data_IF_010962576747
#
_entry.id   IF_010962576747
#
_cell.length_a   1.000
_cell.length_b   1.000
_cell.length_c   1.000
_cell.angle_alpha   90.00
_cell.angle_beta   90.00
_cell.angle_gamma   90.00
#
_symmetry.space_group_name_H-M   'P 1'
#
loop_
_entity.id
_entity.type
_entity.pdbx_description
1 polymer ?
#
# COMPACT_ATOMS: atom_id res chain seq x y z
N UNK A 1 9.84 -12.85 15.74
CA UNK A 1 8.72 -11.73 15.83
C UNK A 1 10.13 -10.61 15.15
N UNK A 2 10.27 -10.75 14.18
CA UNK A 2 11.99 -9.57 13.84
C UNK A 2 11.95 -8.42 12.80
N UNK A 3 11.03 -9.29 11.66
CA UNK A 3 11.61 -9.33 10.04
C UNK A 3 10.38 -7.83 9.71
N UNK A 4 9.04 -8.11 9.99
CA UNK A 4 8.00 -7.25 9.67
C UNK A 4 7.97 -5.60 10.00
N UNK A 5 8.45 -5.34 11.04
CA UNK A 5 9.00 -4.31 11.68
C UNK A 5 9.91 -3.16 10.44
N UNK A 6 11.52 -3.97 9.88
CA UNK A 6 12.42 -3.58 9.25
C UNK A 6 12.11 -3.11 8.19
N UNK A 7 10.99 -4.25 7.78
CA UNK A 7 10.52 -3.60 6.23
C UNK A 7 9.90 -2.50 6.23
N UNK A 8 9.04 -1.96 7.25
CA UNK A 8 8.83 -0.82 7.23
C UNK A 8 9.26 0.73 7.37
N UNK A 9 10.30 0.47 8.09
CA UNK A 9 11.29 1.75 8.76
C UNK A 9 12.32 1.81 7.21
N UNK A 10 12.74 0.43 6.57
CA UNK A 10 13.52 0.89 5.58
C UNK A 10 12.24 1.28 4.61
N UNK A 11 11.18 1.18 4.56
CA UNK A 11 10.15 1.94 3.43
C UNK A 11 10.02 3.56 3.88
N UNK A 12 10.17 3.62 5.02
CA UNK A 12 9.86 5.13 5.13
C UNK A 12 11.02 6.01 4.82
N UNK A 13 12.25 4.88 5.25
CA UNK A 13 13.27 6.06 4.79
C UNK A 13 13.48 6.01 3.41
N UNK A 14 13.38 4.75 2.42
CA UNK A 14 13.21 5.05 0.68
C UNK A 14 12.89 5.77 0.42
N UNK A 15 11.42 6.23 1.08
CA UNK A 15 10.61 7.02 0.46
C UNK A 15 10.95 8.47 0.53
N UNK A 16 11.47 8.86 1.65
CA UNK A 16 12.19 9.99 2.13
C UNK A 16 13.64 10.83 0.91
N UNK A 17 14.51 9.30 0.60
CA UNK A 17 15.33 9.44 -0.29
C UNK A 17 14.96 9.83 -1.57
N UNK A 18 13.51 9.42 -1.90
CA UNK A 18 12.78 9.31 -3.42
C UNK A 18 12.34 11.03 -3.64
N UNK A 19 11.57 11.63 -2.09
CA UNK A 19 11.27 13.48 -2.26
C UNK A 19 12.13 14.23 -1.76
N UNK A 20 13.17 13.45 -1.05
CA UNK A 20 14.29 14.72 -0.64
C UNK A 20 15.30 15.70 -1.73
N UNK A 21 14.99 14.83 -3.29
CA UNK A 21 15.78 15.23 -4.09
C UNK A 21 14.94 16.40 -4.94
N UNK A 22 13.71 16.74 -4.61
CA UNK A 22 13.31 17.53 -5.39
C UNK A 22 12.78 19.09 -4.51
N UNK A 23 13.30 19.04 -3.08
CA UNK A 23 12.52 20.06 -2.21
C UNK A 23 11.21 20.09 -2.11
N UNK A 24 10.54 19.05 -2.35
CA UNK A 24 8.81 18.79 -2.52
C UNK A 24 8.59 18.42 -1.19
N UNK A 25 8.95 19.18 0.55
CA UNK A 25 8.33 18.35 1.21
C UNK A 25 6.58 18.11 1.61
N UNK A 26 5.71 18.80 0.75
CA UNK A 26 4.71 18.26 0.70
C UNK A 26 4.37 16.95 -0.49
N UNK A 27 5.36 16.36 -1.59
CA UNK A 27 4.90 15.24 -1.96
C UNK A 27 5.94 13.95 -1.42
N UNK A 28 6.91 14.38 -0.22
CA UNK A 28 7.37 13.63 0.76
C UNK A 28 6.44 12.85 1.28
N UNK A 29 5.48 13.95 1.90
CA UNK A 29 4.55 13.78 3.27
C UNK A 29 3.24 13.23 2.90
N UNK A 30 2.43 13.39 1.28
CA UNK A 30 1.66 12.54 0.54
C UNK A 30 2.15 11.16 0.06
N UNK A 31 3.28 10.89 0.04
CA UNK A 31 3.19 9.43 -0.12
C UNK A 31 3.50 9.16 0.94
N UNK A 32 4.31 9.80 2.32
CA UNK A 32 3.96 8.47 3.60
C UNK A 32 2.57 8.61 3.95
N UNK A 33 1.40 9.35 3.89
CA UNK A 33 -0.02 9.54 4.47
C UNK A 33 -0.35 8.66 3.28
N UNK A 34 -0.12 8.54 1.76
CA UNK A 34 -0.94 7.25 1.47
C UNK A 34 -0.07 6.02 1.53
N UNK A 35 0.90 6.16 1.55
CA UNK A 35 1.42 4.45 2.02
C UNK A 35 0.82 3.54 3.53
N UNK A 36 0.58 5.20 4.52
CA UNK A 36 -0.02 4.81 6.09
C UNK A 36 -1.98 4.63 5.30
N UNK A 37 -2.23 5.50 4.27
CA UNK A 37 -3.32 4.65 4.16
C UNK A 37 -3.83 2.98 3.63
N UNK A 38 -2.86 3.07 2.94
CA UNK A 38 -2.70 1.30 2.04
C UNK A 38 -2.35 0.58 3.30
N UNK A 39 -1.63 0.70 4.29
CA UNK A 39 -1.81 -0.37 5.55
C UNK A 39 -2.51 -0.14 6.34
N UNK A 40 -3.73 0.57 6.27
CA UNK A 40 -5.07 0.86 7.50
C UNK A 40 -5.82 0.05 6.48
N UNK A 41 -6.05 0.52 4.88
CA UNK A 41 -6.87 -0.11 3.95
C UNK A 41 -6.70 -2.01 4.16
N UNK A 42 -5.29 -2.38 4.09
CA UNK A 42 -5.37 -3.78 3.98
C UNK A 42 -5.58 -4.22 5.25
N UNK A 43 -5.49 -3.31 6.75
CA UNK A 43 -5.61 -4.40 7.90
C UNK A 43 -7.55 -4.52 8.36
N UNK A 44 -7.92 -3.42 7.37
CA UNK A 44 -9.67 -3.79 7.27
C UNK A 44 -10.33 -4.40 6.17
N UNK A 45 -9.18 -4.85 5.10
CA UNK A 45 -9.92 -5.66 4.31
C UNK A 45 -9.39 -6.98 5.04
N UNK A 46 -8.37 -7.41 5.60
CA UNK A 46 -8.52 -8.20 6.56
C UNK A 46 -9.34 -8.89 6.97
N UNK A 47 -9.59 -7.76 8.50
CA UNK A 47 -10.71 -8.04 9.07
C UNK A 47 -12.37 -8.54 8.48
N UNK A 48 -12.31 -7.39 7.12
CA UNK A 48 -13.74 -7.87 6.69
C UNK A 48 -13.31 -9.06 5.95
N UNK A 49 -12.72 -9.64 5.27
CA UNK A 49 -12.40 -11.14 4.94
C UNK A 49 -13.13 -12.21 6.14
N UNK A 50 -12.25 -11.95 6.94
CA UNK A 50 -12.41 -12.77 8.61
C UNK A 50 -14.13 -12.79 9.26
N UNK A 51 -13.88 -11.53 9.19
CA UNK A 51 -16.14 -11.54 9.31
C UNK A 51 -16.91 -12.06 8.14
N UNK A 52 -16.38 -11.88 6.80
CA UNK A 52 -17.05 -12.91 5.81
C UNK A 52 -17.42 -14.17 5.74
N UNK A 53 -16.02 -14.57 5.82
CA UNK A 53 -16.22 -16.24 6.22
C UNK A 53 -16.15 -16.64 7.85
N UNK A 54 -16.68 -15.79 8.98
CA UNK A 54 -17.43 -16.66 9.90
C UNK A 54 -19.04 -16.05 9.36
N UNK A 55 -19.66 -15.35 8.95
CA UNK A 55 -20.99 -15.00 8.28
C UNK A 55 -21.05 -15.64 7.03
N UNK A 56 -20.83 -16.09 6.64
CA UNK A 56 -21.05 -17.00 5.37
C UNK A 56 -21.47 -18.62 5.61
N UNK A 57 -21.39 -18.91 6.86
CA UNK A 57 -21.77 -20.29 7.21
C UNK A 57 -23.42 -19.70 7.13
N UNK A 58 -23.98 -18.73 7.85
CA UNK A 58 -25.32 -18.26 7.91
C UNK A 58 -25.70 -18.10 6.09
N UNK A 59 -24.91 -17.05 5.77
CA UNK A 59 -25.64 -16.72 4.29
C UNK A 59 -24.51 -16.64 3.22
N UNK A 60 -24.50 -17.66 2.57
CA UNK A 60 -23.24 -17.95 1.77
C UNK A 60 -23.27 -17.40 0.43
N UNK A 61 -24.54 -16.61 0.09
CA UNK A 61 -24.84 -16.28 -1.10
C UNK A 61 -24.22 -15.02 -1.21
N UNK A 62 -24.55 -14.04 -0.06
CA UNK A 62 -23.78 -12.54 0.21
C UNK A 62 -22.09 -12.58 0.77
N UNK A 63 -21.80 -14.27 1.20
CA UNK A 63 -20.67 -13.90 1.87
C UNK A 63 -19.83 -14.11 0.45
N UNK A 64 -20.20 -14.46 -0.88
CA UNK A 64 -19.66 -15.50 -1.93
C UNK A 64 -19.29 -13.58 -2.57
N UNK A 65 -20.32 -13.05 -2.51
CA UNK A 65 -20.23 -11.60 -3.08
C UNK A 65 -19.14 -10.33 -2.72
N UNK A 66 -19.82 -10.68 -1.20
CA UNK A 66 -18.33 -9.77 -0.31
C UNK A 66 -17.25 -10.22 -0.51
N UNK A 67 -16.60 -11.75 -0.83
CA UNK A 67 -15.50 -12.08 -0.86
C UNK A 67 -14.90 -11.63 -2.18
N UNK A 68 -15.62 -12.02 -2.98
CA UNK A 68 -15.44 -11.20 -3.77
C UNK A 68 -15.17 -9.94 -4.14
N UNK A 69 -15.73 -8.94 -4.09
CA UNK A 69 -15.13 -7.79 -3.46
C UNK A 69 -14.32 -7.39 -3.54
N UNK A 70 -13.83 -7.82 -1.84
CA UNK A 70 -12.84 -7.85 -0.71
C UNK A 70 -11.69 -8.42 -1.92
N UNK A 71 -11.36 -8.89 -2.67
CA UNK A 71 -10.49 -9.89 -3.38
C UNK A 71 -10.14 -9.08 -4.40
N UNK A 72 -10.79 -7.94 -5.30
CA UNK A 72 -10.54 -6.95 -6.04
C UNK A 72 -10.31 -5.88 -5.23
N UNK A 73 -10.32 -5.69 -3.96
CA UNK A 73 -9.84 -4.45 -2.85
C UNK A 73 -8.34 -5.40 -3.01
N UNK A 74 -8.21 -6.55 -2.74
CA UNK A 74 -6.74 -6.91 -2.47
C UNK A 74 -5.78 -6.58 -3.77
N UNK A 75 -6.41 -6.83 -5.01
CA UNK A 75 -5.98 -6.81 -6.12
C UNK A 75 -4.92 -5.29 -6.25
N UNK A 76 -6.54 -4.10 -6.17
CA UNK A 76 -6.16 -3.13 -6.22
C UNK A 76 -5.06 -2.18 -5.16
N UNK A 77 -4.81 -3.09 -4.38
CA UNK A 77 -3.90 -2.49 -2.90
C UNK A 77 -2.88 -3.22 -3.07
N UNK A 78 -2.37 -4.37 -3.87
CA UNK A 78 -1.15 -4.29 -4.26
C UNK A 78 -0.78 -3.68 -5.84
N UNK A 79 -1.84 -3.50 -7.13
CA UNK A 79 -1.24 -2.61 -7.62
C UNK A 79 -0.78 -0.69 -7.29
N UNK A 80 -1.10 -0.46 -6.07
CA UNK A 80 -1.37 1.16 -5.49
C UNK A 80 -0.12 0.64 -5.07
N UNK A 81 0.47 -0.16 -4.63
CA UNK A 81 1.46 -0.51 -3.28
C UNK A 81 2.79 -0.78 -5.03
N UNK A 82 2.60 -1.24 -5.61
CA UNK A 82 3.34 -1.36 -6.94
C UNK A 82 3.53 -0.06 -7.34
N UNK A 83 3.14 1.17 -7.47
CA UNK A 83 3.25 2.19 -8.33
C UNK A 83 3.91 3.00 -7.33
N UNK A 84 3.41 3.33 -5.83
CA UNK A 84 4.00 4.18 -5.08
C UNK A 84 5.53 3.53 -4.59
N UNK A 85 6.22 2.44 -4.72
CA UNK A 85 6.98 1.73 -4.27
C UNK A 85 8.34 1.38 -5.41
N UNK A 86 7.45 0.95 -6.76
CA UNK A 86 8.64 0.62 -7.56
C UNK A 86 8.31 1.92 -8.79
N UNK A 87 7.20 2.32 -9.43
CA UNK A 87 6.90 3.15 -10.64
C UNK A 87 7.55 4.37 -10.16
N UNK A 88 7.07 4.93 -8.94
CA UNK A 88 7.29 6.44 -8.58
C UNK A 88 9.11 6.31 -8.07
N UNK A 89 9.58 5.18 -7.46
CA UNK A 89 11.13 5.14 -7.25
C UNK A 89 12.08 5.06 -8.33
N UNK A 90 11.26 4.75 -9.18
CA UNK A 90 12.01 4.44 -10.91
C UNK A 90 12.19 5.50 -11.39
N UNK A 91 10.94 6.09 -11.47
CA UNK A 91 11.29 7.10 -12.08
C UNK A 91 11.63 8.53 -11.45
N UNK A 92 11.55 8.71 -10.10
CA UNK A 92 13.03 9.64 -9.30
C UNK A 92 13.94 9.52 -9.81
N UNK A 93 14.33 8.03 -9.91
CA UNK A 93 16.12 7.47 -9.74
C UNK A 93 16.14 7.98 -11.64
N UNK A 94 15.28 7.75 -12.52
CA UNK A 94 15.45 8.32 -13.84
C UNK A 94 15.84 10.17 -13.81
N UNK A 95 14.94 10.76 -13.06
CA UNK A 95 15.03 12.32 -13.22
C UNK A 95 16.93 12.20 -12.73
N UNK A 96 16.71 11.76 -11.36
CA UNK A 96 17.65 12.22 -10.88
C UNK A 96 19.32 12.26 -11.86
N UNK A 97 19.16 11.11 -12.56
CA UNK A 97 20.57 11.03 -13.27
C UNK A 97 20.50 11.83 -14.92
N UNK A 98 19.37 12.25 -15.20
CA UNK A 98 18.62 13.42 -16.60
C UNK A 98 19.69 14.63 -16.18
N UNK A 99 19.34 15.15 -14.87
CA UNK A 99 20.00 16.29 -14.16
C UNK A 99 20.96 16.49 -14.16
N UNK A 100 22.02 15.66 -13.99
CA UNK A 100 23.09 15.23 -13.76
C UNK A 100 24.29 15.52 -14.31
#
# INVERSE_FOLDING_TARGET
MGKRKRGNEEFDSKLGEVFLFGGEARAEKAAKDLASNLKLTRRINDILRKEVSKQGKFVPEVASELDQALHEVEILLHEAERILYQDVRKIASDFKKSTN
#
